data_IF_528182531331
#
_entry.id   IF_528182531331
#
_cell.length_a   1.000
_cell.length_b   1.000
_cell.length_c   1.000
_cell.angle_alpha   90.00
_cell.angle_beta   90.00
_cell.angle_gamma   90.00
#
_symmetry.space_group_name_H-M   'P 1'
#
loop_
_entity.id
_entity.type
_entity.pdbx_description
1 polymer ?
#
# COMPACT_ATOMS: atom_id res chain seq x y z
N UNK A 1 -33.29 39.50 -49.39
CA UNK A 1 -32.12 38.82 -47.60
C UNK A 1 -31.78 39.30 -46.64
N UNK A 2 -31.69 40.34 -46.57
CA UNK A 2 -31.51 41.14 -45.41
C UNK A 2 -32.60 41.33 -44.65
N UNK A 3 -34.13 41.14 -45.35
CA UNK A 3 -35.10 41.63 -43.95
C UNK A 3 -35.54 40.02 -43.70
N UNK A 4 -35.07 39.10 -44.04
CA UNK A 4 -35.72 37.86 -43.95
C UNK A 4 -34.85 36.97 -42.70
N UNK A 5 -33.07 37.16 -42.40
CA UNK A 5 -31.99 36.65 -41.65
C UNK A 5 -32.57 37.42 -40.34
N UNK A 6 -33.40 38.38 -40.30
CA UNK A 6 -33.70 39.17 -38.72
C UNK A 6 -34.39 38.47 -37.36
N UNK A 7 -35.36 37.46 -38.24
CA UNK A 7 -35.99 36.70 -37.55
C UNK A 7 -35.56 35.34 -36.75
N UNK A 8 -34.18 34.79 -36.98
CA UNK A 8 -34.01 33.60 -36.31
C UNK A 8 -32.39 33.39 -36.20
N UNK A 9 -31.55 34.74 -35.01
CA UNK A 9 -30.70 34.80 -34.25
C UNK A 9 -30.65 35.74 -34.22
N UNK A 10 -30.08 36.51 -32.55
CA UNK A 10 -29.70 37.85 -32.04
C UNK A 10 -27.98 37.74 -32.57
N UNK A 11 -27.59 38.20 -34.25
CA UNK A 11 -26.56 38.24 -34.57
C UNK A 11 -26.54 39.99 -35.14
N UNK A 12 -25.66 40.56 -34.12
CA UNK A 12 -25.19 42.40 -34.39
C UNK A 12 -24.65 42.32 -35.91
N UNK A 13 -25.47 43.48 -36.11
CA UNK A 13 -25.27 43.84 -37.94
C UNK A 13 -24.42 43.84 -38.43
N UNK A 14 -23.20 44.03 -37.61
CA UNK A 14 -21.88 44.32 -38.26
C UNK A 14 -21.22 42.74 -38.61
N UNK A 15 -21.60 41.68 -37.94
CA UNK A 15 -21.39 40.13 -38.22
C UNK A 15 -21.83 39.36 -39.43
N UNK A 16 -23.28 39.90 -39.63
CA UNK A 16 -24.06 39.92 -41.28
C UNK A 16 -23.58 40.71 -41.96
N UNK A 17 -23.04 41.72 -41.56
CA UNK A 17 -21.93 42.64 -42.32
C UNK A 17 -20.80 41.98 -43.20
N UNK A 18 -20.44 41.58 -42.00
CA UNK A 18 -18.64 40.49 -42.85
C UNK A 18 -19.20 39.74 -43.61
N UNK A 19 -20.13 38.73 -43.15
CA UNK A 19 -20.29 37.23 -43.87
C UNK A 19 -21.16 37.48 -45.19
N UNK A 20 -21.85 38.89 -45.41
CA UNK A 20 -22.57 39.04 -46.61
C UNK A 20 -21.48 39.46 -47.63
N UNK A 21 -20.29 39.91 -47.07
CA UNK A 21 -19.47 40.95 -47.63
C UNK A 21 -18.30 39.64 -48.34
N UNK A 22 -17.99 38.71 -47.35
CA UNK A 22 -17.47 37.62 -47.89
C UNK A 22 -17.83 36.52 -48.93
N UNK A 23 -19.18 36.53 -48.73
CA UNK A 23 -20.11 36.00 -49.69
C UNK A 23 -19.71 36.18 -51.19
N UNK A 24 -20.33 38.24 -51.23
CA UNK A 24 -20.36 38.83 -52.48
C UNK A 24 -19.03 38.77 -53.42
N UNK A 25 -17.45 38.69 -52.50
CA UNK A 25 -16.35 38.66 -52.92
C UNK A 25 -16.12 36.92 -53.45
N UNK A 26 -16.96 36.41 -52.95
CA UNK A 26 -16.27 34.21 -53.69
C UNK A 26 -17.10 33.85 -54.85
N UNK A 27 -18.44 34.27 -54.28
CA UNK A 27 -19.81 33.72 -55.46
C UNK A 27 -20.12 32.12 -55.33
N UNK A 28 -19.35 31.32 -53.79
CA UNK A 28 -19.46 30.41 -53.87
C UNK A 28 -20.06 29.63 -52.39
N UNK A 29 -20.99 29.35 -52.04
CA UNK A 29 -21.52 28.38 -50.54
C UNK A 29 -20.04 28.76 -49.87
N UNK A 30 -18.73 28.92 -50.00
CA UNK A 30 -17.89 28.78 -48.64
C UNK A 30 -17.41 30.13 -47.75
N UNK A 31 -17.12 29.50 -46.86
CA UNK A 31 -17.03 31.02 -45.62
C UNK A 31 -15.33 30.71 -45.49
N UNK A 32 -14.82 32.09 -44.81
CA UNK A 32 -13.36 31.47 -44.29
C UNK A 32 -13.57 31.49 -43.00
N UNK A 33 -12.77 30.61 -42.26
CA UNK A 33 -12.56 29.76 -41.24
C UNK A 33 -12.26 30.59 -40.02
N UNK A 34 -13.43 30.82 -39.15
CA UNK A 34 -12.81 31.73 -38.32
C UNK A 34 -11.26 31.34 -37.71
N UNK A 35 -10.03 32.41 -37.58
CA UNK A 35 -8.94 31.58 -37.34
C UNK A 35 -9.27 31.77 -34.78
N UNK A 36 -9.10 30.53 -34.78
CA UNK A 36 -8.99 30.53 -33.06
C UNK A 36 -7.73 31.05 -32.31
N UNK A 37 -8.01 31.89 -32.15
CA UNK A 37 -6.37 32.82 -31.72
C UNK A 37 -6.14 32.60 -30.23
N UNK A 38 -5.54 31.02 -29.94
CA UNK A 38 -5.37 30.92 -28.81
C UNK A 38 -3.56 30.63 -28.83
N UNK A 39 -3.16 31.03 -27.30
CA UNK A 39 -1.92 30.78 -27.44
C UNK A 39 -1.09 29.45 -27.82
N UNK A 40 -0.01 29.52 -28.71
CA UNK A 40 0.59 28.20 -28.95
C UNK A 40 0.74 27.17 -27.60
N UNK A 41 0.77 25.92 -27.68
CA UNK A 41 0.53 25.46 -26.79
C UNK A 41 2.54 24.97 -26.20
N UNK A 42 2.94 25.80 -25.80
CA UNK A 42 4.27 25.60 -25.36
C UNK A 42 5.23 24.22 -25.31
N UNK A 43 6.01 23.64 -25.65
CA UNK A 43 6.26 22.10 -25.75
C UNK A 43 7.65 22.82 -25.01
N UNK A 44 8.44 21.82 -24.06
CA UNK A 44 9.67 22.23 -23.22
C UNK A 44 10.67 21.55 -24.61
N UNK A 45 11.73 22.11 -24.40
CA UNK A 45 12.97 21.76 -25.33
C UNK A 45 13.44 20.32 -24.47
N UNK A 46 13.48 19.59 -25.73
CA UNK A 46 13.99 17.94 -25.46
C UNK A 46 14.86 17.92 -24.73
N UNK A 47 16.38 18.96 -24.94
CA UNK A 47 17.61 18.61 -24.34
C UNK A 47 17.31 19.25 -22.94
N UNK A 48 16.60 20.09 -22.86
CA UNK A 48 16.59 21.06 -21.11
C UNK A 48 15.44 19.77 -20.70
N UNK A 49 14.40 18.69 -21.40
CA UNK A 49 14.08 17.93 -20.27
C UNK A 49 14.99 16.63 -20.05
N UNK A 50 15.55 16.13 -20.64
CA UNK A 50 16.38 15.31 -20.62
C UNK A 50 17.42 15.48 -19.32
N UNK A 51 17.74 16.96 -19.64
CA UNK A 51 18.63 17.58 -17.93
C UNK A 51 18.44 17.32 -16.82
N UNK A 52 17.18 17.59 -16.56
CA UNK A 52 16.15 17.80 -15.85
C UNK A 52 15.79 16.40 -15.04
N UNK A 53 15.53 15.72 -16.30
CA UNK A 53 15.62 14.34 -15.59
C UNK A 53 16.59 13.38 -15.00
N UNK A 54 17.41 13.66 -15.58
CA UNK A 54 19.35 12.93 -14.91
C UNK A 54 19.01 13.57 -13.49
N UNK A 55 19.57 14.80 -13.71
CA UNK A 55 19.67 15.81 -12.76
C UNK A 55 18.49 15.43 -11.14
N UNK A 56 16.98 15.16 -11.26
CA UNK A 56 16.50 14.93 -10.42
C UNK A 56 16.69 12.89 -10.06
N UNK A 57 16.73 12.90 -10.93
CA UNK A 57 17.29 11.17 -10.74
C UNK A 57 18.01 11.01 -9.84
N UNK A 58 19.50 11.57 -10.07
CA UNK A 58 20.49 10.68 -9.34
C UNK A 58 20.82 11.85 -8.23
N UNK A 59 20.50 13.03 -8.36
CA UNK A 59 20.33 13.23 -6.30
C UNK A 59 18.74 12.49 -5.47
N UNK A 60 17.95 12.17 -6.33
CA UNK A 60 16.67 11.06 -5.57
C UNK A 60 17.65 9.43 -5.45
N UNK A 61 18.58 9.70 -5.96
CA UNK A 61 19.19 7.83 -5.48
C UNK A 61 20.32 8.19 -4.47
N UNK A 62 20.87 9.66 -4.38
CA UNK A 62 21.92 10.38 -3.68
C UNK A 62 21.15 10.63 -2.22
N UNK A 63 19.63 10.57 -2.02
CA UNK A 63 18.80 11.58 -1.16
C UNK A 63 19.68 12.89 -0.82
N UNK A 64 19.74 13.82 -2.08
CA UNK A 64 20.14 14.88 -1.82
C UNK A 64 18.76 15.98 -2.26
N UNK A 65 18.88 17.17 -1.52
CA UNK A 65 17.79 18.42 -1.45
C UNK A 65 17.88 19.14 -2.48
N UNK A 66 16.57 18.65 -3.56
CA UNK A 66 16.45 19.36 -4.71
C UNK A 66 15.39 20.36 -4.42
N UNK A 67 15.91 21.39 -4.85
CA UNK A 67 15.08 22.72 -4.88
C UNK A 67 14.53 23.23 -6.32
N UNK A 68 14.07 24.19 -6.71
CA UNK A 68 13.75 25.34 -7.67
C UNK A 68 14.74 26.17 -7.83
N UNK A 69 15.24 26.83 -6.82
CA UNK A 69 17.01 27.36 -7.03
C UNK A 69 18.05 26.41 -7.85
N UNK A 70 18.17 25.50 -6.93
CA UNK A 70 18.96 24.24 -7.38
C UNK A 70 18.94 23.90 -9.31
N UNK A 71 17.91 23.96 -9.74
CA UNK A 71 17.83 23.08 -10.80
C UNK A 71 17.72 24.67 -11.55
N UNK A 72 17.44 25.63 -11.17
CA UNK A 72 17.63 26.79 -12.23
C UNK A 72 19.47 26.97 -12.19
N UNK A 73 20.09 27.07 -11.30
CA UNK A 73 21.50 27.04 -11.54
C UNK A 73 22.34 25.91 -12.32
N UNK A 74 21.82 24.83 -12.09
CA UNK A 74 22.05 23.68 -12.75
C UNK A 74 21.72 24.37 -13.96
N UNK A 75 20.70 24.36 -14.52
CA UNK A 75 20.35 24.63 -16.09
C UNK A 75 21.29 26.25 -16.51
N UNK A 76 21.36 26.96 -15.70
CA UNK A 76 22.38 27.74 -16.41
C UNK A 76 23.69 27.68 -16.23
N UNK A 77 24.43 27.02 -15.65
CA UNK A 77 25.57 26.18 -16.07
C UNK A 77 25.30 25.33 -17.41
N UNK A 78 24.48 24.92 -17.46
CA UNK A 78 24.34 24.54 -19.27
C UNK A 78 23.78 24.99 -20.22
N UNK A 79 23.95 26.49 -19.59
CA UNK A 79 23.32 27.70 -20.90
C UNK A 79 22.19 27.75 -21.07
N UNK A 80 21.15 27.68 -20.30
CA UNK A 80 20.07 27.66 -20.07
C UNK A 80 19.04 28.44 -19.27
N UNK A 81 18.97 29.99 -19.21
CA UNK A 81 18.80 30.96 -18.44
C UNK A 81 17.28 30.62 -18.20
N UNK A 82 16.58 30.20 -17.05
CA UNK A 82 14.79 29.90 -16.89
C UNK A 82 14.65 31.31 -15.68
N UNK A 83 13.25 31.80 -15.99
CA UNK A 83 13.09 32.55 -14.78
C UNK A 83 12.21 31.40 -13.99
N UNK A 84 11.95 31.52 -12.71
CA UNK A 84 11.40 30.43 -11.71
C UNK A 84 9.90 29.83 -11.98
N UNK A 85 8.76 31.05 -12.79
CA UNK A 85 7.89 30.17 -13.11
C UNK A 85 7.99 29.68 -14.51
N UNK A 86 8.72 29.69 -14.76
CA UNK A 86 8.57 28.91 -16.64
C UNK A 86 9.24 27.81 -16.11
N UNK A 87 10.29 27.54 -15.22
CA UNK A 87 11.07 26.69 -15.20
C UNK A 87 9.83 25.54 -14.37
N UNK A 88 8.93 26.18 -13.53
CA UNK A 88 8.04 25.40 -12.36
C UNK A 88 7.11 24.88 -14.10
N UNK A 89 6.84 25.90 -14.60
CA UNK A 89 5.85 24.86 -15.81
C UNK A 89 6.30 23.74 -16.46
N UNK A 90 7.33 24.45 -17.13
CA UNK A 90 8.15 22.92 -17.52
C UNK A 90 8.44 21.63 -16.74
N UNK A 91 8.53 22.04 -15.09
CA UNK A 91 8.72 20.62 -14.57
C UNK A 91 6.90 20.43 -14.14
N UNK A 92 6.29 20.88 -14.36
CA UNK A 92 4.84 19.97 -13.71
C UNK A 92 4.26 19.64 -15.65
N UNK A 93 4.54 20.18 -16.29
CA UNK A 93 4.17 19.24 -17.71
C UNK A 93 5.46 17.97 -18.13
N UNK A 94 6.19 18.45 -17.37
CA UNK A 94 7.20 16.70 -17.39
C UNK A 94 6.86 16.01 -16.63
N UNK A 95 5.55 15.97 -15.44
CA UNK A 95 5.14 15.21 -14.94
C UNK A 95 5.68 15.67 -13.17
N UNK A 96 6.48 16.69 -12.62
CA UNK A 96 7.02 16.93 -11.87
C UNK A 96 6.36 17.45 -10.46
N UNK A 97 5.73 17.49 -9.51
CA UNK A 97 5.29 18.09 -8.38
C UNK A 97 5.96 19.05 -7.34
N UNK A 98 6.23 20.26 -6.81
CA UNK A 98 6.82 20.07 -5.74
C UNK A 98 5.62 20.11 -4.48
N UNK A 99 6.25 18.60 -3.62
CA UNK A 99 5.40 18.59 -2.10
C UNK A 99 6.85 17.65 -1.47
N UNK A 100 5.80 17.48 0.24
CA UNK A 100 6.19 16.29 0.55
C UNK A 100 6.55 14.70 -0.56
N UNK A 101 7.74 14.50 -0.81
CA UNK A 101 7.18 13.41 -1.73
C UNK A 101 6.53 12.11 -0.99
N UNK A 102 5.86 11.54 -1.08
CA UNK A 102 5.86 9.79 -0.69
C UNK A 102 6.58 9.54 -1.52
N UNK A 103 7.93 9.54 -0.16
CA UNK A 103 9.27 8.51 -0.34
C UNK A 103 8.89 7.07 -0.71
N UNK A 104 8.21 6.61 -1.60
CA UNK A 104 7.84 5.56 -1.93
C UNK A 104 9.42 4.73 -2.13
N UNK A 105 9.35 3.70 -1.09
CA UNK A 105 10.70 2.85 -1.52
C UNK A 105 11.20 2.97 -2.64
N UNK A 106 12.67 2.61 -3.07
CA UNK A 106 13.26 2.53 -4.28
C UNK A 106 12.97 1.21 -4.88
N UNK A 107 12.86 0.28 -3.97
CA UNK A 107 12.41 -0.80 -4.22
C UNK A 107 10.90 -1.44 -4.42
N UNK A 108 10.37 -0.41 -3.98
CA UNK A 108 9.01 -0.94 -4.68
C UNK A 108 8.31 -1.08 -6.50
N UNK A 109 9.58 -0.38 -7.19
CA UNK A 109 9.08 -0.65 -8.92
C UNK A 109 10.60 -1.84 -8.89
N UNK A 110 11.05 -2.37 -7.91
CA UNK A 110 12.22 -3.36 -8.42
C UNK A 110 11.69 -4.53 -9.19
N UNK A 111 12.19 -5.09 -10.08
CA UNK A 111 11.38 -6.08 -10.98
C UNK A 111 10.80 -7.43 -9.96
N UNK A 112 11.66 -7.90 -8.90
CA UNK A 112 10.96 -8.95 -8.34
C UNK A 112 9.52 -8.37 -7.26
N UNK A 113 9.62 -7.28 -7.41
CA UNK A 113 8.23 -6.89 -6.03
C UNK A 113 7.32 -6.36 -7.16
N UNK A 114 7.50 -6.10 -8.32
CA UNK A 114 6.83 -5.60 -9.56
C UNK A 114 6.26 -6.95 -9.67
N UNK A 115 6.99 -8.22 -10.28
CA UNK A 115 6.43 -9.69 -10.50
C UNK A 115 5.80 -10.07 -9.27
N UNK A 116 6.00 -9.88 -8.38
CA UNK A 116 5.58 -10.32 -6.73
C UNK A 116 3.77 -10.09 -6.62
N UNK A 117 3.83 -8.39 -6.88
CA UNK A 117 3.03 -7.47 -7.32
C UNK A 117 2.06 -8.04 -8.05
N UNK A 118 2.33 -8.20 -9.28
CA UNK A 118 1.49 -9.00 -10.44
C UNK A 118 0.67 -10.23 -10.11
N UNK A 119 1.38 -11.00 -9.10
CA UNK A 119 0.89 -12.81 -8.63
C UNK A 119 0.37 -12.33 -7.79
N UNK A 120 0.28 -11.03 -6.59
CA UNK A 120 -0.85 -10.97 -5.43
C UNK A 120 -2.32 -10.15 -6.17
N UNK A 121 -1.70 -9.54 -6.94
CA UNK A 121 -2.95 -8.75 -7.50
C UNK A 121 -4.21 -10.02 -8.56
N UNK A 122 -3.34 -10.73 -9.51
CA UNK A 122 -4.33 -11.82 -10.05
C UNK A 122 -4.94 -12.49 -9.16
N UNK A 123 -4.29 -13.10 -8.02
CA UNK A 123 -4.81 -14.11 -6.71
C UNK A 123 -5.89 -12.92 -6.45
N UNK A 124 -5.58 -11.67 -6.27
CA UNK A 124 -6.76 -11.12 -5.51
C UNK A 124 -7.94 -10.56 -6.35
N UNK A 125 -7.47 -10.42 -7.71
CA UNK A 125 -8.74 -10.13 -8.51
C UNK A 125 -9.35 -11.56 -8.92
N UNK A 126 -8.69 -12.62 -9.10
CA UNK A 126 -9.39 -13.96 -9.36
C UNK A 126 -10.47 -14.35 -8.03
N UNK A 127 -10.57 -13.14 -7.02
CA UNK A 127 -11.44 -13.79 -6.10
C UNK A 127 -12.70 -12.37 -6.43
N UNK A 128 -12.55 -11.65 -7.14
CA UNK A 128 -13.50 -11.01 -7.46
C UNK A 128 -14.25 -10.97 -8.54
N UNK A 129 -16.11 -11.08 -8.15
CA UNK A 129 -16.71 -11.04 -9.83
C UNK A 129 -17.31 -9.37 -9.74
N UNK A 130 -17.87 -9.51 -10.62
CA UNK A 130 -18.91 -8.29 -11.47
C UNK A 130 -17.62 -7.14 -11.98
N UNK A 131 -17.46 -6.30 -11.83
CA UNK A 131 -16.55 -5.20 -12.04
C UNK A 131 -15.45 -4.63 -10.60
N UNK A 132 -14.85 -5.89 -10.53
CA UNK A 132 -13.92 -6.75 -9.15
C UNK A 132 -14.33 -5.65 -8.27
N UNK A 133 -15.76 -5.74 -7.60
CA UNK A 133 -16.33 -4.98 -6.49
C UNK A 133 -16.98 -5.42 -5.73
N UNK A 134 -16.83 -6.48 -5.59
CA UNK A 134 -16.98 -7.74 -4.49
C UNK A 134 -17.02 -8.93 -4.70
N UNK A 135 -16.28 -9.96 -3.51
CA UNK A 135 -15.73 -11.03 -3.84
C UNK A 135 -16.18 -11.87 -3.78
N UNK A 136 -15.48 -12.70 -3.97
CA UNK A 136 -16.45 -14.18 -4.13
C UNK A 136 -16.52 -15.18 -2.80
N UNK A 137 -15.32 -15.13 -1.98
CA UNK A 137 -15.11 -15.69 -1.13
C UNK A 137 -14.66 -14.45 -0.28
N UNK A 138 -15.48 -14.32 0.99
CA UNK A 138 -14.50 -12.58 1.91
C UNK A 138 -13.53 -12.63 1.73
N UNK A 139 -13.11 -11.89 1.80
CA UNK A 139 -11.95 -11.10 2.20
C UNK A 139 -11.31 -11.10 3.75
N UNK A 140 -10.18 -11.43 4.71
CA UNK A 140 -9.55 -10.80 5.56
C UNK A 140 -8.93 -10.01 5.39
N UNK A 141 -8.37 -9.08 5.86
CA UNK A 141 -7.24 -8.17 6.20
C UNK A 141 -6.64 -8.21 7.61
N UNK A 142 -5.76 -9.10 8.14
CA UNK A 142 -5.30 -8.75 9.59
C UNK A 142 -3.82 -8.49 9.66
N UNK A 143 -3.13 -7.68 10.55
CA UNK A 143 -2.22 -6.63 11.38
C UNK A 143 -1.87 -6.26 12.35
N UNK A 144 -0.96 -5.94 12.83
CA UNK A 144 -0.43 -5.65 13.93
C UNK A 144 -0.38 -4.15 13.96
N UNK A 145 -0.50 -3.17 15.38
CA UNK A 145 0.13 -2.11 15.37
C UNK A 145 0.38 -1.98 16.45
N UNK A 146 1.06 -0.95 16.96
CA UNK A 146 1.85 -0.52 18.13
C UNK A 146 1.13 1.36 18.46
N UNK A 147 0.98 1.26 19.28
CA UNK A 147 0.05 2.78 20.06
C UNK A 147 0.63 2.94 21.50
N UNK A 148 1.43 4.23 21.08
CA UNK A 148 2.52 5.23 22.11
C UNK A 148 1.46 5.75 23.46
N UNK A 149 1.76 5.62 24.35
CA UNK A 149 1.19 6.48 25.44
C UNK A 149 1.20 7.59 24.96
N UNK A 150 1.99 8.67 24.72
CA UNK A 150 2.22 9.19 24.05
C UNK A 150 2.12 10.12 22.57
N UNK A 151 1.00 9.15 21.60
CA UNK A 151 0.81 9.02 20.78
C UNK A 151 0.33 10.47 20.18
N UNK A 152 1.03 10.79 18.88
CA UNK A 152 0.78 12.05 18.51
C UNK A 152 -0.14 11.98 17.01
N UNK A 153 -0.63 13.04 16.63
CA UNK A 153 -0.99 12.90 15.42
C UNK A 153 0.22 13.30 14.59
N UNK A 154 0.43 12.35 13.44
CA UNK A 154 0.74 12.64 12.16
C UNK A 154 1.47 14.29 11.85
N UNK A 155 0.17 14.55 11.80
CA UNK A 155 0.22 15.86 11.39
C UNK A 155 -0.29 17.17 12.32
N UNK A 156 0.80 17.84 12.27
CA UNK A 156 1.25 18.83 13.52
C UNK A 156 1.26 20.39 12.92
N UNK A 157 1.25 21.34 13.16
CA UNK A 157 1.75 22.69 12.90
C UNK A 157 3.03 22.81 13.14
N UNK A 158 3.62 23.04 12.00
CA UNK A 158 5.18 23.55 12.15
C UNK A 158 5.20 24.67 11.56
N UNK A 159 6.18 25.73 12.01
CA UNK A 159 6.72 26.68 11.11
C UNK A 159 7.76 26.15 10.12
N UNK A 160 7.73 27.06 9.21
CA UNK A 160 8.55 26.47 7.75
C UNK A 160 10.11 26.58 7.98
N UNK A 161 10.69 26.17 9.18
CA UNK A 161 11.74 25.60 9.42
C UNK A 161 12.30 24.58 10.52
N UNK A 162 10.67 24.06 11.36
CA UNK A 162 10.57 23.71 12.39
C UNK A 162 11.01 22.00 11.92
N UNK A 163 11.81 21.52 13.28
CA UNK A 163 11.84 19.69 13.28
C UNK A 163 10.88 19.75 14.18
N UNK A 164 10.45 18.43 13.84
CA UNK A 164 9.02 17.80 14.75
C UNK A 164 10.15 16.70 15.15
N UNK A 165 10.72 16.72 16.53
CA UNK A 165 10.75 15.44 17.05
C UNK A 165 9.84 14.22 17.02
N UNK A 166 9.90 13.00 16.46
CA UNK A 166 9.29 11.82 16.96
C UNK A 166 8.93 11.43 18.37
N UNK A 167 8.24 11.35 18.90
CA UNK A 167 8.00 10.92 20.11
C UNK A 167 9.15 9.66 20.34
N UNK A 168 9.64 9.80 21.70
CA UNK A 168 10.53 8.28 21.68
C UNK A 168 10.03 7.71 22.11
N UNK A 169 11.36 6.73 22.17
CA UNK A 169 10.75 5.49 23.02
C UNK A 169 9.92 5.25 24.13
N UNK A 170 8.78 5.57 24.33
CA UNK A 170 7.77 5.49 25.45
C UNK A 170 6.84 4.75 25.29
N UNK A 171 6.42 4.06 26.55
CA UNK A 171 5.71 2.56 26.75
C UNK A 171 4.36 2.90 25.43
N UNK A 172 4.27 1.36 25.21
CA UNK A 172 3.42 1.39 24.30
C UNK A 172 2.62 0.06 24.71
N UNK A 173 1.08 -0.01 23.78
CA UNK A 173 0.73 -1.26 23.78
C UNK A 173 0.82 -1.64 22.16
N UNK A 174 0.47 -3.29 22.12
CA UNK A 174 0.89 -3.95 21.00
C UNK A 174 -0.88 -4.16 20.65
N UNK A 175 -1.33 -4.19 19.30
CA UNK A 175 -2.59 -4.23 18.63
C UNK A 175 -2.37 -5.41 18.02
N UNK A 176 -3.15 -6.41 17.68
CA UNK A 176 -3.78 -6.92 16.80
C UNK A 176 -4.96 -7.11 16.49
N UNK A 177 -5.28 -7.13 14.84
CA UNK A 177 -6.59 -7.00 14.89
C UNK A 177 -7.49 -7.70 13.59
N UNK A 178 -8.49 -8.51 13.14
CA UNK A 178 -8.74 -8.61 12.02
C UNK A 178 -10.34 -8.01 11.54
N UNK A 179 -9.98 -7.49 10.23
CA UNK A 179 -11.21 -6.93 9.13
C UNK A 179 -11.66 -8.40 8.31
N UNK A 180 -12.83 -8.35 7.79
CA UNK A 180 -13.68 -8.81 7.26
C UNK A 180 -14.44 -8.21 6.23
N UNK A 181 -14.58 -8.24 4.96
CA UNK A 181 -15.05 -7.98 4.05
C UNK A 181 -15.76 -9.12 2.99
N UNK A 182 -17.20 -9.21 2.94
CA UNK A 182 -18.22 -9.97 2.07
C UNK A 182 -19.34 -9.49 1.39
N UNK A 183 -20.02 -10.25 0.84
CA UNK A 183 -21.12 -10.22 0.39
C UNK A 183 -21.98 -10.98 1.13
N UNK A 184 -23.05 -9.70 2.13
CA UNK A 184 -23.99 -10.16 3.08
C UNK A 184 -25.58 -10.90 2.14
N UNK A 185 -25.42 -12.15 2.33
CA UNK A 185 -26.53 -12.94 1.91
C UNK A 185 -27.91 -12.22 1.82
N UNK A 186 -28.29 -11.89 3.10
CA UNK A 186 -29.73 -10.76 3.14
C UNK A 186 -29.91 -10.19 2.35
N UNK A 187 -28.78 -8.71 2.42
CA UNK A 187 -28.82 -7.33 2.04
C UNK A 187 -28.53 -7.74 0.31
N UNK A 188 -28.00 -8.73 0.18
CA UNK A 188 -26.83 -8.81 -1.41
C UNK A 188 -25.69 -7.94 -1.34
N UNK A 189 -25.77 -7.09 -0.55
CA UNK A 189 -25.11 -6.02 -0.58
C UNK A 189 -23.55 -6.00 -0.09
N UNK A 190 -22.14 -5.68 -0.37
CA UNK A 190 -21.58 -5.99 0.33
C UNK A 190 -21.07 -5.18 1.78
N UNK A 191 -20.65 -5.81 2.84
CA UNK A 191 -20.73 -5.54 4.08
C UNK A 191 -19.16 -5.76 4.81
N UNK A 192 -18.84 -5.02 5.66
CA UNK A 192 -17.33 -4.94 6.14
C UNK A 192 -17.57 -5.34 7.77
N UNK A 193 -16.81 -5.57 8.60
CA UNK A 193 -16.76 -5.97 9.71
C UNK A 193 -15.71 -5.93 10.93
N UNK A 194 -15.35 -5.99 11.76
CA UNK A 194 -14.26 -6.19 12.51
C UNK A 194 -14.75 -7.83 12.69
N UNK A 195 -13.60 -9.00 12.24
CA UNK A 195 -13.74 -10.24 12.88
C UNK A 195 -13.40 -10.84 14.07
N UNK A 196 -15.23 -11.40 14.65
CA UNK A 196 -15.65 -11.13 16.52
C UNK A 196 -14.27 -11.99 16.77
N UNK A 197 -14.42 -10.84 18.11
CA UNK A 197 -13.42 -11.39 19.55
C UNK A 197 -12.22 -11.26 18.75
N UNK A 198 -11.23 -10.62 17.32
CA UNK A 198 -9.89 -10.86 16.83
C UNK A 198 -9.46 -9.75 17.13
N UNK A 199 -9.93 -8.54 17.92
CA UNK A 199 -9.10 -7.29 18.37
C UNK A 199 -8.55 -7.71 20.10
N UNK A 200 -6.93 -7.84 19.43
CA UNK A 200 -5.98 -8.03 21.29
C UNK A 200 -5.28 -6.71 21.17
N UNK A 201 -5.60 -6.58 22.71
CA UNK A 201 -4.44 -5.22 22.98
C UNK A 201 -3.86 -5.38 24.31
N UNK A 202 -2.71 -5.39 24.25
CA UNK A 202 -1.50 -5.62 25.62
C UNK A 202 -0.33 -4.75 25.65
N UNK A 203 0.44 -4.59 26.37
CA UNK A 203 1.31 -4.18 27.15
C UNK A 203 2.80 -4.92 27.30
N UNK A 204 3.54 -5.25 26.56
CA UNK A 204 4.72 -6.12 26.31
C UNK A 204 5.25 -6.36 27.67
N UNK A 205 5.40 -5.40 28.25
CA UNK A 205 5.88 -5.32 29.47
C UNK A 205 5.58 -5.80 30.73
N UNK A 206 4.24 -5.99 30.53
CA UNK A 206 3.14 -7.10 32.10
C UNK A 206 4.07 -8.21 31.15
N UNK A 207 4.26 -8.88 32.80
CA UNK A 207 4.99 -10.33 32.93
C UNK A 207 3.72 -11.40 33.32
N UNK A 208 3.64 -12.80 32.79
CA UNK A 208 2.84 -13.22 33.30
C UNK A 208 3.16 -13.61 34.25
N UNK A 209 1.34 -13.77 35.12
CA UNK A 209 1.68 -14.64 36.69
C UNK A 209 2.96 -15.67 37.47
N UNK A 210 3.91 -15.73 37.47
CA UNK A 210 4.52 -16.66 37.85
C UNK A 210 4.46 -17.98 39.35
N UNK A 211 4.47 -18.98 38.77
CA UNK A 211 4.25 -19.66 39.90
C UNK A 211 4.98 -19.75 41.40
N UNK A 212 5.71 -18.47 41.10
CA UNK A 212 6.51 -18.30 42.47
C UNK A 212 6.30 -17.07 42.27
N UNK A 213 5.66 -15.77 43.16
CA UNK A 213 6.35 -14.27 42.99
C UNK A 213 4.90 -13.56 43.27
N UNK A 214 5.05 -12.67 44.08
CA UNK A 214 3.92 -11.72 44.35
C UNK A 214 3.18 -11.08 42.96
N UNK A 215 2.22 -11.15 42.87
CA UNK A 215 1.30 -10.95 41.94
C UNK A 215 1.47 -9.03 41.92
N UNK A 216 1.53 -8.92 40.39
CA UNK A 216 1.65 -7.14 40.79
C UNK A 216 -0.01 -6.57 40.27
N UNK A 217 -0.37 -5.73 40.91
CA UNK A 217 -1.54 -5.54 41.31
C UNK A 217 -2.04 -5.10 39.80
N UNK A 218 -1.36 -4.82 38.91
CA UNK A 218 -1.67 -4.23 37.57
C UNK A 218 -2.67 -5.03 36.67
N UNK A 219 -2.05 -6.59 36.50
CA UNK A 219 -2.58 -7.76 35.66
C UNK A 219 -3.91 -7.89 35.45
N UNK A 220 -4.48 -7.80 36.85
CA UNK A 220 -6.14 -7.84 37.21
C UNK A 220 -6.95 -6.92 36.37
N UNK A 221 -6.48 -5.37 36.24
CA UNK A 221 -6.80 -4.27 36.01
C UNK A 221 -6.59 -4.30 33.96
N UNK A 222 -6.26 -5.02 33.91
CA UNK A 222 -5.97 -5.43 32.27
C UNK A 222 -7.15 -6.65 31.97
N UNK A 223 -7.47 -7.12 32.89
CA UNK A 223 -8.23 -8.83 32.21
C UNK A 223 -9.79 -7.82 32.91
N UNK A 224 -9.79 -6.89 33.42
CA UNK A 224 -10.92 -6.10 33.48
C UNK A 224 -11.49 -5.83 32.10
N UNK A 225 -11.98 -6.32 31.22
CA UNK A 225 -12.57 -5.48 30.16
C UNK A 225 -13.11 -4.60 30.28
N UNK A 226 -13.50 -3.56 30.10
CA UNK A 226 -14.58 -2.33 30.33
C UNK A 226 -16.28 -3.00 29.67
N UNK A 227 -17.04 -2.73 29.95
CA UNK A 227 -18.62 -3.39 29.88
C UNK A 227 -19.27 -2.91 28.48
N UNK A 228 -18.71 -1.92 27.90
CA UNK A 228 -18.43 -1.43 26.99
C UNK A 228 -18.44 -2.32 25.69
N UNK A 229 -16.91 -2.97 25.75
CA UNK A 229 -16.71 -3.92 25.08
C UNK A 229 -17.14 -5.57 25.05
N UNK A 230 -17.39 -5.93 26.29
CA UNK A 230 -18.14 -7.48 26.32
C UNK A 230 -19.22 -7.56 25.57
N UNK A 231 -20.47 -6.48 25.66
CA UNK A 231 -21.82 -6.37 24.39
C UNK A 231 -21.17 -6.63 22.89
N UNK A 232 -20.26 -5.98 22.39
CA UNK A 232 -19.71 -5.70 21.04
C UNK A 232 -19.27 -6.62 20.44
N UNK A 233 -18.75 -8.06 21.13
CA UNK A 233 -17.57 -9.09 20.31
C UNK A 233 -16.57 -8.82 19.74
N UNK A 234 -15.73 -7.90 20.13
CA UNK A 234 -14.31 -7.08 19.45
C UNK A 234 -13.59 -7.90 20.28
N UNK A 235 -13.34 -7.83 21.57
CA UNK A 235 -12.04 -8.77 22.16
C UNK A 235 -12.61 -9.85 22.78
N UNK A 236 -11.82 -10.76 22.80
CA UNK A 236 -12.01 -12.00 23.66
C UNK A 236 -12.09 -11.99 25.19
N UNK A 237 -12.69 -12.40 25.52
CA UNK A 237 -13.06 -12.12 27.15
C UNK A 237 -11.74 -12.65 28.22
N UNK A 238 -10.79 -12.98 27.86
CA UNK A 238 -9.64 -13.01 28.13
C UNK A 238 -8.68 -12.54 27.43
N UNK A 239 -7.65 -11.99 27.68
CA UNK A 239 -6.11 -12.00 27.02
C UNK A 239 -4.60 -12.28 27.88
N UNK A 240 -4.30 -13.55 27.45
CA UNK A 240 -2.71 -14.11 27.77
C UNK A 240 -1.40 -13.67 27.51
N UNK A 241 -1.67 -12.24 26.70
CA UNK A 241 -0.78 -11.94 25.99
C UNK A 241 0.04 -11.19 26.46
N UNK A 242 1.69 -11.17 26.69
CA UNK A 242 2.65 -10.83 27.21
C UNK A 242 3.96 -10.55 26.46
N UNK A 243 4.77 -9.58 26.66
CA UNK A 243 6.14 -9.47 26.09
C UNK A 243 5.56 -8.97 24.03
N UNK A 244 6.95 -8.77 23.61
CA UNK A 244 6.93 -8.99 21.99
C UNK A 244 6.14 -9.21 21.37
N UNK A 245 5.64 -9.20 20.48
CA UNK A 245 4.91 -9.64 19.24
C UNK A 245 6.01 -10.70 18.14
N UNK A 246 5.69 -12.14 18.42
CA UNK A 246 6.53 -12.74 17.98
C UNK A 246 5.85 -13.79 16.98
N UNK A 247 6.70 -14.81 16.58
CA UNK A 247 5.48 -15.83 15.53
C UNK A 247 5.04 -16.39 16.54
N UNK A 248 5.49 -17.17 17.64
CA UNK A 248 4.62 -17.74 18.59
C UNK A 248 3.26 -17.37 18.55
N UNK A 249 3.28 -16.05 19.33
CA UNK A 249 2.00 -15.47 19.98
C UNK A 249 1.21 -15.11 18.64
N UNK A 250 1.79 -14.92 17.27
CA UNK A 250 1.20 -14.82 16.27
C UNK A 250 0.56 -16.31 15.74
N UNK A 251 1.18 -17.18 15.78
CA UNK A 251 0.26 -18.38 15.68
C UNK A 251 -0.98 -19.23 16.67
N UNK A 252 -0.81 -18.64 17.34
CA UNK A 252 -1.56 -18.51 18.65
C UNK A 252 -3.06 -17.90 18.27
N UNK A 253 -2.86 -16.54 17.83
CA UNK A 253 -3.68 -15.53 17.59
C UNK A 253 -4.50 -15.83 16.12
N UNK A 254 -3.51 -16.18 15.33
CA UNK A 254 -3.89 -16.82 14.12
C UNK A 254 -4.31 -17.91 13.82
N UNK A 255 -4.53 -18.93 14.88
CA UNK A 255 -5.39 -20.21 14.72
C UNK A 255 -6.95 -19.95 15.64
N UNK A 256 -6.67 -19.15 16.66
CA UNK A 256 -7.98 -18.49 17.56
C UNK A 256 -8.85 -17.33 16.25
N UNK A 257 -8.40 -16.88 15.66
CA UNK A 257 -8.92 -16.11 14.10
C UNK A 257 -9.48 -16.89 13.33
N UNK A 258 -8.41 -18.00 12.96
CA UNK A 258 -9.20 -19.26 11.33
C UNK A 258 -10.24 -19.63 12.07
N UNK A 259 -10.34 -19.99 13.44
CA UNK A 259 -11.35 -20.98 13.74
C UNK A 259 -12.47 -20.44 13.57
N UNK A 260 -12.17 -19.03 14.47
CA UNK A 260 -13.87 -17.83 13.98
C UNK A 260 -14.10 -17.87 12.99
N UNK A 261 -13.11 -17.43 11.59
CA UNK A 261 -13.56 -17.43 10.47
C UNK A 261 -14.40 -18.16 9.63
N UNK A 262 -13.75 -19.63 10.07
CA UNK A 262 -14.36 -21.00 9.91
C UNK A 262 -16.07 -21.23 10.26
N UNK A 263 -16.02 -20.49 11.69
CA UNK A 263 -17.46 -21.24 12.48
C UNK A 263 -18.30 -19.89 11.89
N UNK A 264 -18.06 -18.91 11.54
CA UNK A 264 -19.24 -17.56 11.20
C UNK A 264 -19.64 -18.07 9.70
N UNK A 265 -18.31 -17.66 8.59
CA UNK A 265 -17.94 -17.15 7.51
C UNK A 265 -18.12 -18.73 6.74
N UNK A 266 -17.17 -19.66 6.82
CA UNK A 266 -16.57 -20.88 6.16
C UNK A 266 -15.39 -20.45 5.44
N UNK A 267 -14.86 -20.94 4.56
CA UNK A 267 -13.25 -20.67 3.64
C UNK A 267 -14.09 -19.17 3.42
N UNK A 268 -12.39 -18.66 3.59
CA UNK A 268 -12.29 -16.94 2.81
C UNK A 268 -10.83 -17.05 2.31
N UNK A 269 -10.55 -15.68 2.34
CA UNK A 269 -9.18 -15.10 1.76
C UNK A 269 -8.50 -14.26 2.67
N UNK A 270 -7.73 -14.51 3.41
CA UNK A 270 -7.20 -14.05 4.60
C UNK A 270 -5.20 -13.19 3.51
N UNK A 271 -5.23 -12.20 3.73
CA UNK A 271 -4.95 -11.31 3.94
C UNK A 271 -3.72 -10.56 5.03
N UNK A 272 -2.50 -10.49 4.43
CA UNK A 272 -1.32 -10.15 5.81
C UNK A 272 0.11 -9.78 5.29
N UNK A 273 0.39 -9.00 5.77
CA UNK A 273 1.98 -8.45 5.14
C UNK A 273 2.69 -9.73 4.65
N UNK A 274 4.12 -9.14 4.79
CA UNK A 274 5.15 -10.29 4.35
C UNK A 274 6.21 -10.24 5.92
N UNK A 275 5.69 -9.75 6.91
CA UNK A 275 7.01 -10.08 7.91
C UNK A 275 7.67 -11.00 8.35
N UNK A 276 8.73 -11.09 8.79
CA UNK A 276 9.14 -12.48 9.41
C UNK A 276 8.61 -13.24 10.30
N UNK A 277 8.16 -13.11 11.10
CA UNK A 277 7.37 -13.51 12.08
C UNK A 277 6.00 -14.26 11.40
N UNK A 278 5.01 -13.65 10.46
CA UNK A 278 4.58 -14.22 9.81
C UNK A 278 5.16 -15.46 9.14
N UNK A 279 6.25 -15.64 8.40
CA UNK A 279 6.69 -16.36 7.56
C UNK A 279 7.53 -17.38 8.21
N UNK A 280 7.51 -17.73 9.41
CA UNK A 280 7.76 -18.59 10.02
C UNK A 280 7.68 -19.82 9.27
N UNK A 281 9.12 -21.07 9.03
CA UNK A 281 8.59 -22.24 8.40
C UNK A 281 8.10 -23.21 9.55
N UNK A 282 7.43 -24.25 9.10
CA UNK A 282 7.48 -25.21 9.88
C UNK A 282 8.37 -25.98 10.81
N UNK A 283 9.51 -25.48 9.75
CA UNK A 283 10.53 -26.44 10.07
C UNK A 283 11.78 -25.70 10.18
N UNK A 284 13.45 -25.86 10.74
CA UNK A 284 13.48 -25.52 10.71
C UNK A 284 15.10 -25.24 9.50
N UNK A 285 15.02 -24.39 9.28
CA UNK A 285 15.85 -24.79 7.99
C UNK A 285 17.23 -24.38 7.86
N UNK A 286 18.50 -25.30 7.55
CA UNK A 286 19.40 -24.69 8.40
C UNK A 286 20.49 -23.23 7.41
N UNK A 287 20.95 -22.71 7.97
CA UNK A 287 21.49 -21.34 7.78
C UNK A 287 23.37 -21.61 7.72
N UNK A 288 23.84 -20.34 7.39
CA UNK A 288 25.25 -20.31 7.82
C UNK A 288 25.80 -20.54 8.97
N UNK A 289 25.21 -20.50 9.63
CA UNK A 289 25.70 -20.54 11.22
C UNK A 289 25.32 -22.32 11.38
N UNK A 290 24.56 -22.98 10.99
CA UNK A 290 23.46 -24.63 11.02
C UNK A 290 25.54 -25.47 10.64
N UNK A 291 25.48 -26.59 11.22
CA UNK A 291 26.55 -27.46 11.26
C UNK A 291 26.55 -28.30 9.92
N UNK A 292 27.17 -28.92 9.28
CA UNK A 292 27.58 -29.71 7.74
C UNK A 292 26.47 -30.96 8.13
N UNK A 293 26.57 -31.36 9.01
CA UNK A 293 25.58 -33.15 9.23
C UNK A 293 24.26 -32.40 9.18
N UNK A 294 24.18 -31.33 10.13
CA UNK A 294 22.63 -30.65 10.19
C UNK A 294 22.17 -30.35 8.94
N UNK A 295 23.03 -30.06 8.11
CA UNK A 295 22.59 -29.42 6.51
C UNK A 295 22.19 -30.61 5.92
N UNK A 296 23.25 -31.85 5.95
CA UNK A 296 22.90 -33.05 5.54
C UNK A 296 21.71 -33.80 5.53
N UNK A 297 21.60 -33.71 6.75
CA UNK A 297 20.26 -34.36 7.43
C UNK A 297 19.13 -34.33 6.72
N UNK A 298 18.81 -32.31 6.87
CA UNK A 298 17.70 -31.26 6.04
C UNK A 298 17.80 -31.70 4.46
N UNK A 299 18.96 -32.17 3.88
CA UNK A 299 18.89 -32.07 2.62
C UNK A 299 18.03 -33.81 2.52
N UNK A 300 18.81 -34.42 3.37
CA UNK A 300 17.79 -36.35 2.56
C UNK A 300 16.55 -36.24 3.56
N UNK A 301 15.95 -35.69 4.73
CA UNK A 301 14.79 -35.50 4.67
C UNK A 301 14.03 -34.96 3.59
N UNK A 302 14.38 -33.95 3.10
CA UNK A 302 13.92 -33.46 1.44
C UNK A 302 14.25 -34.39 0.38
N UNK A 303 14.38 -35.42 0.32
CA UNK A 303 15.16 -36.50 -0.57
C UNK A 303 15.79 -35.61 -1.78
N UNK A 304 16.68 -34.60 -1.62
CA UNK A 304 17.40 -33.98 -2.62
C UNK A 304 18.81 -34.71 -2.73
N UNK A 305 18.56 -34.81 -3.80
CA UNK A 305 20.27 -35.88 -4.12
C UNK A 305 21.58 -34.79 -4.44
N UNK A 306 22.80 -35.66 -3.48
CA UNK A 306 24.16 -34.49 -3.66
C UNK A 306 25.02 -35.07 -3.41
N UNK A 307 25.96 -34.58 -4.02
CA UNK A 307 27.13 -35.29 -3.82
C UNK A 307 28.18 -35.31 -2.79
N UNK A 308 28.86 -36.19 -1.93
CA UNK A 308 29.58 -36.50 -0.68
C UNK A 308 30.51 -35.32 -0.94
N UNK A 309 31.44 -35.42 -2.13
CA UNK A 309 32.28 -34.01 -2.61
C UNK A 309 31.97 -32.59 -2.20
N UNK A 310 30.59 -32.67 -1.92
CA UNK A 310 29.74 -30.80 -1.54
C UNK A 310 30.56 -30.52 0.30
N UNK A 311 31.24 -29.31 -0.80
CA UNK A 311 31.41 -28.23 0.68
C UNK A 311 29.84 -27.87 1.24
N UNK A 312 30.22 -26.75 2.61
CA UNK A 312 29.06 -26.21 3.09
C UNK A 312 28.26 -25.27 2.46
N UNK A 313 29.28 -24.25 1.60
CA UNK A 313 28.49 -23.37 1.12
C UNK A 313 27.58 -23.93 0.05
N UNK A 314 28.23 -24.97 -0.60
CA UNK A 314 27.32 -25.62 -1.81
C UNK A 314 26.39 -26.67 -1.51
N UNK A 315 26.49 -26.86 -0.35
CA UNK A 315 25.05 -27.50 0.09
C UNK A 315 23.98 -26.20 1.03
N UNK A 316 24.60 -25.11 1.08
CA UNK A 316 23.68 -24.45 1.94
C UNK A 316 22.83 -23.82 0.47
N UNK A 317 23.62 -23.59 -0.50
CA UNK A 317 22.90 -23.11 -1.76
C UNK A 317 21.91 -24.57 -2.26
N UNK A 318 22.10 -25.73 -2.18
CA UNK A 318 21.15 -26.84 -2.61
C UNK A 318 19.71 -26.08 -1.07
N UNK A 319 20.14 -26.10 -0.27
CA UNK A 319 18.98 -25.62 1.22
C UNK A 319 18.54 -24.36 0.61
N UNK A 320 18.69 -23.42 0.09
CA UNK A 320 18.72 -22.19 -0.60
C UNK A 320 17.25 -22.58 -1.94
N UNK A 321 17.91 -23.34 -2.81
CA UNK A 321 17.12 -23.93 -4.28
C UNK A 321 16.06 -24.43 -3.75
N UNK A 322 16.02 -24.74 -2.34
CA UNK A 322 15.28 -25.91 -2.02
C UNK A 322 13.41 -25.64 -1.27
N UNK A 323 14.07 -24.42 -0.21
CA UNK A 323 13.96 -24.33 1.03
C UNK A 323 12.13 -23.71 0.41
N UNK A 324 12.27 -23.22 -0.31
CA UNK A 324 10.25 -22.40 -1.08
C UNK A 324 10.08 -23.53 -1.07
N UNK A 325 10.43 -25.07 -1.31
CA UNK A 325 9.25 -25.68 -0.97
C UNK A 325 8.76 -26.29 0.94
N UNK A 326 9.41 -25.31 1.47
CA UNK A 326 8.78 -25.51 2.66
C UNK A 326 7.65 -24.72 3.20
N UNK A 327 6.53 -25.13 3.53
CA UNK A 327 5.53 -24.30 3.97
C UNK A 327 5.63 -23.77 4.98
N UNK A 328 4.76 -22.04 5.22
CA UNK A 328 4.88 -21.74 6.36
C UNK A 328 3.40 -22.15 7.21
N UNK A 329 4.23 -21.78 8.52
CA UNK A 329 3.36 -22.45 9.82
C UNK A 329 1.67 -21.96 9.74
N UNK A 330 1.38 -20.48 9.12
CA UNK A 330 0.60 -19.86 9.10
C UNK A 330 -0.41 -20.24 8.17
N UNK A 331 0.40 -20.71 6.96
CA UNK A 331 -0.45 -21.84 5.82
C UNK A 331 -0.92 -22.50 6.11
N UNK A 332 -0.44 -23.76 6.57
CA UNK A 332 -0.38 -24.94 7.47
C UNK A 332 -1.84 -24.51 8.27
N UNK A 333 -2.02 -23.63 9.21
CA UNK A 333 -3.20 -23.66 9.64
C UNK A 333 -4.17 -22.89 9.38
N UNK A 334 -3.96 -22.16 8.09
CA UNK A 334 -5.39 -21.86 7.35
C UNK A 334 -5.74 -22.92 6.52
N UNK A 335 -5.06 -24.00 6.18
CA UNK A 335 -5.50 -24.52 5.62
C UNK A 335 -6.33 -25.67 6.22
N UNK A 336 -5.89 -26.13 7.44
CA UNK A 336 -6.98 -26.47 8.38
C UNK A 336 -8.27 -26.30 8.54
N UNK A 337 -8.26 -24.81 8.24
CA UNK A 337 -10.01 -24.39 8.15
C UNK A 337 -10.08 -24.09 6.66
N UNK A 338 -9.80 -24.40 5.47
CA UNK A 338 -10.10 -24.07 4.05
C UNK A 338 -10.02 -22.57 3.90
N UNK A 339 -8.94 -22.12 4.33
CA UNK A 339 -8.52 -20.52 4.22
C UNK A 339 -7.27 -20.87 3.38
N UNK A 340 -7.46 -19.34 2.46
CA UNK A 340 -6.74 -19.62 1.54
C UNK A 340 -5.72 -17.89 1.91
N UNK A 341 -4.09 -18.54 2.01
CA UNK A 341 -3.30 -17.15 2.54
C UNK A 341 -2.75 -15.98 1.10
N UNK A 342 -2.75 -15.51 1.08
CA UNK A 342 -1.96 -14.23 0.19
C UNK A 342 -1.08 -12.99 1.31
N UNK A 343 0.24 -12.97 0.90
CA UNK A 343 1.33 -11.96 1.71
C UNK A 343 1.18 -10.98 0.69
N UNK A 344 0.63 -9.50 1.34
CA UNK A 344 1.08 -8.34 0.54
C UNK A 344 2.77 -7.95 0.21
N UNK A 345 2.20 -7.49 -1.01
CA UNK A 345 3.80 -6.76 -1.82
C UNK A 345 4.66 -6.31 -0.88
N UNK A 346 6.17 -6.11 -0.50
CA UNK A 346 6.69 -5.41 0.35
C UNK A 346 6.39 -4.14 -0.07
N UNK A 347 6.50 -3.09 1.09
CA UNK A 347 6.37 -1.70 0.46
C UNK A 347 4.88 -1.52 -0.45
N UNK A 348 4.14 -2.01 0.49
CA UNK A 348 2.51 -1.92 -0.46
C UNK A 348 1.53 -1.79 0.83
N UNK A 349 1.85 -0.89 1.99
CA UNK A 349 0.65 -1.18 2.81
C UNK A 349 -0.59 -0.05 2.40
N UNK A 350 -0.35 0.70 1.05
CA UNK A 350 -1.72 0.91 0.58
C UNK A 350 -2.91 -0.13 0.30
N UNK A 351 -2.57 -1.49 -0.44
CA UNK A 351 -2.98 -2.43 -0.43
C UNK A 351 -3.73 -3.32 0.85
N UNK A 352 -3.76 -2.66 2.13
CA UNK A 352 -3.95 -3.31 3.19
C UNK A 352 -4.93 -2.62 3.89
N UNK A 353 -6.28 -2.61 3.52
CA UNK A 353 -7.38 -1.44 4.30
C UNK A 353 -7.10 -1.38 5.80
N UNK A 354 -6.50 -2.71 6.38
CA UNK A 354 -6.51 -2.21 7.74
C UNK A 354 -5.57 -1.04 8.36
N UNK A 355 -4.70 -1.25 7.79
CA UNK A 355 -3.85 0.35 8.06
C UNK A 355 -4.58 1.56 8.67
N UNK A 356 -5.76 1.72 7.48
CA UNK A 356 -6.70 2.38 7.35
C UNK A 356 -7.45 2.38 8.73
N UNK A 357 -8.10 1.51 9.35
CA UNK A 357 -8.54 0.91 10.72
C UNK A 357 -7.19 1.77 11.65
N UNK A 358 -6.50 1.01 11.77
CA UNK A 358 -5.25 1.58 12.72
C UNK A 358 -5.15 3.41 12.91
N UNK A 359 -5.01 4.01 11.54
CA UNK A 359 -5.04 5.40 11.43
C UNK A 359 -6.25 6.02 12.12
N UNK A 360 -7.77 5.72 11.95
CA UNK A 360 -8.80 5.82 12.74
C UNK A 360 -8.51 6.00 13.94
N UNK A 361 -8.19 4.58 14.66
CA UNK A 361 -8.46 4.18 16.43
C UNK A 361 -7.26 4.46 16.60
N UNK A 362 -6.25 4.98 16.38
CA UNK A 362 -4.57 5.86 17.13
C UNK A 362 -5.13 7.14 16.68
N UNK A 363 -6.08 7.91 15.96
CA UNK A 363 -6.30 9.14 15.29
C UNK A 363 -7.22 9.42 17.01
N UNK A 364 -8.23 9.00 17.55
CA UNK A 364 -8.74 8.98 18.30
C UNK A 364 -7.86 9.22 20.10
N UNK A 365 -7.20 7.80 19.92
CA UNK A 365 -5.83 7.92 21.07
C UNK A 365 -4.50 9.58 21.02
N UNK A 366 -4.98 9.76 19.73
CA UNK A 366 -4.10 11.11 19.84
C UNK A 366 -5.02 12.57 19.71
N UNK A 367 -5.86 12.46 19.43
CA UNK A 367 -7.36 13.52 19.43
C UNK A 367 -7.61 13.64 21.06
N UNK A 368 -7.99 12.65 22.04
CA UNK A 368 -8.19 12.44 23.06
C UNK A 368 -6.99 12.35 24.28
N UNK A 369 -6.34 12.57 23.65
CA UNK A 369 -4.77 12.74 24.97
C UNK A 369 -5.22 14.05 25.94
N UNK A 370 -3.90 14.11 26.58
CA UNK A 370 -2.93 13.23 26.80
C UNK A 370 -3.57 12.22 27.85
N UNK A 371 -2.94 11.38 27.71
CA UNK A 371 -3.28 9.98 27.99
C UNK A 371 -2.64 9.52 29.61
N UNK A 372 -3.19 9.00 30.93
CA UNK A 372 -2.67 8.58 32.32
C UNK A 372 -1.79 7.80 32.23
N UNK A 373 -1.76 6.70 31.39
CA UNK A 373 -1.14 5.71 31.47
C UNK A 373 -1.25 4.64 30.38
N UNK A 374 -1.02 3.53 30.05
CA UNK A 374 -1.63 2.33 28.65
C UNK A 374 -2.91 1.81 28.93
N UNK A 375 -3.34 1.59 30.07
CA UNK A 375 -4.98 1.30 30.50
C UNK A 375 -5.91 2.18 29.34
N UNK A 376 -5.58 3.67 29.91
CA UNK A 376 -6.58 4.56 29.59
C UNK A 376 -6.22 4.64 28.24
N UNK A 377 -5.33 4.32 26.94
CA UNK A 377 -5.02 4.39 26.08
C UNK A 377 -5.77 2.77 25.19
N UNK A 378 -5.31 1.62 25.82
CA UNK A 378 -6.09 0.80 25.40
C UNK A 378 -7.61 1.10 25.39
N UNK A 379 -7.86 1.57 26.90
CA UNK A 379 -9.55 1.97 26.98
C UNK A 379 -10.06 2.64 25.86
N UNK A 380 -9.48 3.89 25.26
CA UNK A 380 -10.19 5.07 23.78
C UNK A 380 -9.97 3.99 23.11
N UNK A 381 -8.56 3.26 22.66
CA UNK A 381 -8.39 2.25 21.25
C UNK A 381 -10.02 1.36 21.49
N UNK A 382 -10.10 0.93 22.58
CA UNK A 382 -11.38 -0.50 22.03
C UNK A 382 -12.75 0.84 22.33
N UNK A 383 -13.27 1.52 22.95
CA UNK A 383 -14.20 2.67 22.47
C UNK A 383 -13.89 2.92 21.08
N UNK A 384 -12.85 3.73 19.94
CA UNK A 384 -12.85 3.88 18.70
C UNK A 384 -12.83 2.71 18.11
N UNK A 385 -12.62 1.15 18.24
CA UNK A 385 -13.16 0.33 17.48
C UNK A 385 -14.56 0.22 17.56
N UNK A 386 -15.33 0.35 18.60
CA UNK A 386 -16.39 0.04 18.90
C UNK A 386 -17.60 1.24 17.90
N UNK A 387 -17.28 2.56 18.72
CA UNK A 387 -17.97 3.51 18.07
C UNK A 387 -17.68 4.12 16.69
N UNK A 388 -16.27 4.13 15.93
CA UNK A 388 -15.67 4.64 14.90
C UNK A 388 -15.60 3.15 13.50
N UNK A 389 -14.93 2.62 13.79
CA UNK A 389 -14.98 1.45 13.18
C UNK A 389 -16.51 0.72 12.75
N UNK A 390 -16.99 1.25 11.90
CA UNK A 390 -18.45 0.67 11.15
C UNK A 390 -17.92 -0.03 9.74
N UNK A 391 -19.57 -0.10 9.25
CA UNK A 391 -19.22 -1.13 8.23
C UNK A 391 -18.85 -0.04 6.59
N UNK A 392 -19.06 0.61 6.86
CA UNK A 392 -19.53 1.88 5.59
C UNK A 392 -17.67 2.86 5.81
N UNK A 393 -17.45 2.64 6.87
CA UNK A 393 -15.78 2.79 7.23
C UNK A 393 -14.72 1.72 6.64
N UNK A 394 -15.27 0.60 7.12
CA UNK A 394 -14.05 -0.66 6.27
C UNK A 394 -14.46 -0.92 5.47
N UNK A 395 -15.40 -0.68 4.32
CA UNK A 395 -15.64 -0.61 2.96
C UNK A 395 -15.22 0.51 2.27
N UNK A 396 -15.17 1.60 2.97
CA UNK A 396 -14.44 2.93 2.66
C UNK A 396 -12.42 2.63 1.89
N UNK A 397 -11.95 2.38 3.26
CA UNK A 397 -10.77 1.40 3.31
C UNK A 397 -10.32 0.48 2.14
N UNK A 398 -11.47 -0.33 2.23
CA UNK A 398 -11.64 -1.33 1.17
C UNK A 398 -11.41 -1.11 -0.39
N UNK A 399 -12.13 0.13 -0.51
CA UNK A 399 -12.60 0.29 -1.97
C UNK A 399 -11.56 1.16 -2.63
N UNK A 400 -10.89 2.24 -0.86
CA UNK A 400 -9.54 2.71 -1.73
C UNK A 400 -8.37 1.75 -2.42
N UNK A 401 -8.46 0.94 -1.04
CA UNK A 401 -7.32 -0.64 -1.63
C UNK A 401 -7.47 -1.39 -2.43
N UNK A 402 -8.58 -1.84 -3.05
CA UNK A 402 -8.84 -1.94 -4.54
C UNK A 402 -8.60 -0.75 -5.37
N UNK A 403 -9.07 0.54 -5.59
CA UNK A 403 -8.45 1.45 -6.26
C UNK A 403 -7.52 1.18 -6.78
N UNK A 404 -6.68 1.40 -6.00
CA UNK A 404 -5.11 1.04 -5.86
C UNK A 404 -4.49 -0.02 -6.53
N UNK A 405 -5.18 -1.22 -6.09
CA UNK A 405 -4.86 -2.04 -6.78
C UNK A 405 -5.09 -2.51 -8.33
N UNK A 406 -6.07 -1.37 -9.09
CA UNK A 406 -6.61 -1.39 -9.97
C UNK A 406 -5.10 -0.21 -11.17
N UNK A 407 -4.89 0.67 -10.24
CA UNK A 407 -4.03 1.51 -10.84
C UNK A 407 -2.28 0.53 -11.21
N UNK A 408 -2.44 -0.02 -10.28
CA UNK A 408 -0.98 -0.93 -10.46
C UNK A 408 -1.21 -2.21 -11.19
N UNK A 409 -2.39 -2.16 -11.15
CA UNK A 409 -2.81 -3.80 -12.81
C UNK A 409 -2.54 -2.92 -13.96
N UNK A 410 -3.38 -1.60 -14.49
CA UNK A 410 -3.19 -1.26 -15.14
C UNK A 410 -1.76 -0.50 -15.60
N UNK A 411 -1.17 0.07 -14.34
CA UNK A 411 0.40 -0.16 -14.95
C UNK A 411 1.18 -0.59 -15.66
N UNK A 412 1.00 -1.96 -14.64
CA UNK A 412 2.04 -3.17 -15.18
C UNK A 412 2.03 -3.48 -16.06
N UNK A 413 0.60 -3.63 -16.64
CA UNK A 413 -0.04 -4.36 -17.91
C UNK A 413 0.49 -3.45 -19.21
N UNK A 414 0.71 -1.91 -18.82
CA UNK A 414 1.14 -1.04 -19.44
C UNK A 414 2.74 -1.04 -19.89
N UNK A 415 3.89 -1.39 -18.57
CA UNK A 415 5.19 -1.39 -19.00
C UNK A 415 5.53 -2.96 -19.82
N UNK A 416 4.45 -3.50 -19.63
CA UNK A 416 4.81 -5.24 -20.37
C UNK A 416 4.73 -4.94 -21.89
N UNK A 417 3.83 -4.02 -22.17
CA UNK A 417 3.15 -3.58 -23.79
C UNK A 417 4.31 -2.84 -24.25
N UNK A 418 5.01 -1.84 -23.78
CA UNK A 418 6.37 -0.82 -24.28
C UNK A 418 7.63 -2.11 -24.35
N UNK A 419 7.84 -2.96 -23.62
CA UNK A 419 8.88 -3.70 -23.89
C UNK A 419 8.62 -4.48 -25.06
N UNK A 420 7.75 -5.17 -25.20
CA UNK A 420 7.29 -5.59 -26.81
C UNK A 420 7.40 -5.16 -27.93
N UNK A 421 6.74 -4.02 -27.93
CA UNK A 421 7.36 -2.62 -29.22
C UNK A 421 8.77 -2.41 -29.42
N UNK A 422 9.78 -2.91 -28.93
CA UNK A 422 11.01 -2.39 -29.10
C UNK A 422 12.29 -3.33 -29.39
N UNK A 423 11.23 -4.49 -30.08
CA UNK A 423 12.35 -5.50 -30.86
C UNK A 423 12.04 -5.59 -32.06
N UNK A 424 11.32 -4.40 -32.80
CA UNK A 424 10.65 -4.45 -34.34
C UNK A 424 11.62 -3.09 -35.11
N UNK A 425 13.14 -2.94 -35.09
CA UNK A 425 13.33 -2.08 -36.01
C UNK A 425 14.61 -2.51 -36.65
N UNK A 426 14.05 -3.88 -37.39
CA UNK A 426 14.56 -3.40 -38.90
C UNK A 426 16.31 -3.78 -39.09
N UNK A 427 16.95 -5.06 -39.36
CA UNK A 427 17.62 -5.68 -40.29
C UNK A 427 17.30 -5.48 -41.71
N UNK A 428 17.44 -4.99 -41.87
CA UNK A 428 17.82 -4.56 -43.75
C UNK A 428 18.08 -3.07 -44.08
N UNK A 429 19.39 -2.89 -44.89
CA UNK A 429 20.06 -3.40 -45.69
C UNK A 429 21.30 -2.61 -46.26
N UNK A 430 22.48 -3.49 -46.57
CA UNK A 430 23.62 -3.16 -47.30
C UNK A 430 23.79 -1.64 -47.70
N UNK A 431 25.08 -1.48 -47.86
CA UNK A 431 25.86 -1.21 -48.84
C UNK A 431 26.32 0.37 -49.27
N UNK A 432 27.97 0.39 -48.41
CA UNK A 432 29.37 0.58 -49.58
C UNK A 432 29.89 2.05 -49.52
N UNK A 433 31.27 2.05 -49.50
CA UNK A 433 31.94 3.02 -50.48
C UNK A 433 32.53 3.86 -49.61
N UNK A 434 33.61 4.31 -49.47
CA UNK A 434 35.15 3.62 -49.67
C UNK A 434 36.02 3.51 -48.05
#
# INVERSE_FOLDING_TARGET
MQKEVKIYKDLADIQIGSVVSDWYNRSDDTFTPHKVLGRPKFQPDENVSELLRTKILDANKKAEQLSTVILRQYLLEQGYNFSKWKLLRVLHRLGYYFGQGERRNILHESPNNVAYRCRYLRFRFANLEGKNDVPRRPEVFLDESYCHLHHTSRNTWVPHQGVVLAPGHGPLVVIFGAIIVFRNGSSNKLHGELVPNSVHIWDPTIKPPGNRGRKRNNADEWDNIPDVVKDANIMPNQVDYHGNFNAEIFEDLFSTLCKALYEKYGPVNIHMDGASYHKRRVENIPTSNTKKQEIIDWLNAHNIVFSDELRRPELLELVQMNKEKVTFACVKIAKQYEHEVSFTPPYHCELQPIEGIWSVVKGEVAHSGPHPNLLSVRNTLLNAFKKKITSQVIIGFWRRALKNAKEYLEFDDNAQLMDEDFDEYDNSDEDCVI
#
